data_IF_503876804493
#
_entry.id   IF_503876804493
#
_cell.length_a   1.000
_cell.length_b   1.000
_cell.length_c   1.000
_cell.angle_alpha   90.00
_cell.angle_beta   90.00
_cell.angle_gamma   90.00
#
_symmetry.space_group_name_H-M   'P 1'
#
loop_
_entity.id
_entity.type
_entity.pdbx_description
1 polymer ?
#
# COMPACT_ATOMS: atom_id res chain seq x y z
N UNK A 1 -0.03 -9.28 -3.37
CA UNK A 1 1.20 -9.21 -3.48
C UNK A 1 2.39 -8.85 -2.48
N UNK A 2 3.60 -8.62 -3.35
CA UNK A 2 4.24 -7.87 -2.08
C UNK A 2 5.14 -8.54 -1.10
N UNK A 3 5.19 -7.29 0.37
CA UNK A 3 5.44 -8.01 1.59
C UNK A 3 5.14 -6.90 2.60
N UNK A 4 5.45 -7.99 3.98
CA UNK A 4 5.41 -6.23 5.13
C UNK A 4 6.66 -6.07 5.81
N UNK A 5 7.12 -4.93 6.03
CA UNK A 5 8.52 -5.13 6.60
C UNK A 5 8.21 -5.47 8.00
N UNK A 6 9.38 -5.44 8.36
CA UNK A 6 9.81 -5.81 10.11
C UNK A 6 11.23 -6.46 10.42
N UNK A 7 11.83 -5.62 11.16
CA UNK A 7 13.02 -6.41 11.66
C UNK A 7 13.22 -7.34 12.44
N UNK A 8 13.21 -8.58 12.09
CA UNK A 8 12.79 -9.72 13.22
C UNK A 8 14.48 -10.57 12.85
N UNK A 9 14.93 -9.62 12.47
CA UNK A 9 16.43 -10.55 12.54
C UNK A 9 16.78 -12.27 11.87
N UNK A 10 15.70 -12.54 11.23
CA UNK A 10 15.82 -14.24 11.05
C UNK A 10 16.31 -14.18 9.56
N UNK A 11 17.13 -13.36 9.03
CA UNK A 11 17.94 -13.62 8.09
C UNK A 11 19.17 -12.47 7.71
N UNK A 12 18.84 -11.43 8.16
CA UNK A 12 19.97 -10.57 8.61
C UNK A 12 19.94 -10.06 9.88
N UNK A 13 21.53 -10.37 10.75
CA UNK A 13 21.38 -10.12 12.08
C UNK A 13 21.72 -9.12 12.61
N UNK A 14 22.48 -8.34 11.18
CA UNK A 14 22.58 -6.56 11.47
C UNK A 14 21.35 -5.91 11.39
N UNK A 15 20.05 -6.45 11.04
CA UNK A 15 19.04 -5.59 10.66
C UNK A 15 18.37 -4.92 12.02
N UNK A 16 18.27 -3.62 12.25
CA UNK A 16 17.69 -3.19 13.57
C UNK A 16 16.15 -2.41 13.10
N UNK A 17 15.68 -1.88 14.08
CA UNK A 17 14.69 -1.07 14.04
C UNK A 17 15.09 0.43 13.41
N UNK A 18 16.72 1.03 13.82
CA UNK A 18 17.20 1.85 13.82
C UNK A 18 17.51 1.55 12.11
N UNK A 19 18.43 0.79 11.31
CA UNK A 19 18.95 0.31 10.08
C UNK A 19 16.79 0.56 9.39
N UNK A 20 15.32 0.26 9.85
CA UNK A 20 14.53 0.59 8.98
C UNK A 20 14.02 2.04 9.01
N UNK A 21 14.41 2.29 9.95
CA UNK A 21 14.24 3.73 10.19
C UNK A 21 14.95 4.84 9.21
N UNK A 22 16.11 4.19 9.43
CA UNK A 22 16.92 4.87 8.52
C UNK A 22 16.74 4.66 7.28
N UNK A 23 16.54 3.64 6.15
CA UNK A 23 16.12 2.94 5.35
C UNK A 23 14.75 3.75 4.72
N UNK A 24 13.67 4.11 5.97
CA UNK A 24 11.96 4.96 5.23
C UNK A 24 12.54 6.27 5.32
N UNK A 25 12.90 6.73 6.23
CA UNK A 25 13.62 8.24 6.13
C UNK A 25 13.97 8.44 4.94
N UNK A 26 15.55 8.12 4.91
CA UNK A 26 15.96 8.49 3.49
C UNK A 26 15.08 7.67 2.27
N UNK A 27 14.60 6.90 1.90
CA UNK A 27 13.56 6.17 0.84
C UNK A 27 12.79 7.16 0.85
N UNK A 28 11.93 8.11 1.84
CA UNK A 28 10.67 8.96 1.89
C UNK A 28 11.63 10.33 1.45
N UNK A 29 12.82 10.43 0.51
CA UNK A 29 13.49 11.96 0.46
C UNK A 29 13.73 12.75 1.29
N UNK A 30 13.66 12.04 2.80
CA UNK A 30 14.07 12.89 3.97
C UNK A 30 12.45 13.91 4.18
N UNK A 31 11.61 13.71 3.99
CA UNK A 31 10.43 14.98 3.71
C UNK A 31 9.33 14.35 4.50
N UNK A 32 9.81 12.44 4.68
CA UNK A 32 8.94 12.09 6.25
C UNK A 32 9.16 12.66 7.96
N UNK A 33 7.72 12.41 7.96
CA UNK A 33 8.16 12.68 9.90
C UNK A 33 8.80 11.66 10.46
N UNK A 34 9.90 12.10 11.34
CA UNK A 34 11.00 11.28 11.73
C UNK A 34 10.54 10.77 13.08
N UNK A 35 9.47 10.94 13.47
CA UNK A 35 9.05 10.85 14.88
C UNK A 35 8.55 9.66 14.39
N UNK A 36 7.39 9.76 14.00
CA UNK A 36 6.13 9.05 13.45
C UNK A 36 7.29 7.87 12.68
N UNK A 37 8.17 7.90 11.77
CA UNK A 37 8.77 6.73 11.39
C UNK A 37 9.25 5.64 12.47
N UNK A 38 10.24 6.66 13.30
CA UNK A 38 10.66 5.53 14.46
C UNK A 38 9.53 4.67 14.99
N UNK A 39 8.60 5.57 15.44
CA UNK A 39 7.34 5.13 15.68
C UNK A 39 6.59 3.57 15.25
N UNK A 40 6.36 4.00 13.95
CA UNK A 40 6.08 3.18 13.35
C UNK A 40 7.29 1.82 12.83
N UNK A 41 8.62 2.13 12.88
CA UNK A 41 9.60 0.52 12.48
C UNK A 41 9.11 0.12 13.75
N UNK A 42 9.19 0.84 14.73
CA UNK A 42 9.57 -0.22 16.63
C UNK A 42 8.23 -1.15 16.42
N UNK A 43 7.07 -0.92 15.92
CA UNK A 43 5.88 -1.59 15.94
C UNK A 43 5.85 -2.23 14.71
N UNK A 44 6.29 -2.22 13.86
CA UNK A 44 6.27 -3.46 12.93
C UNK A 44 6.52 -4.85 13.23
N UNK A 45 7.28 -5.23 14.26
CA UNK A 45 7.71 -6.61 14.63
C UNK A 45 6.76 -7.17 15.01
N UNK A 46 6.38 -6.45 16.12
CA UNK A 46 5.13 -6.82 16.78
C UNK A 46 3.70 -7.13 16.06
N UNK A 47 3.37 -6.42 14.75
CA UNK A 47 2.75 -6.53 14.39
C UNK A 47 2.79 -7.70 13.49
N UNK A 48 3.67 -8.08 12.91
CA UNK A 48 4.03 -9.18 11.79
C UNK A 48 4.11 -10.80 12.69
N UNK A 49 4.49 -10.68 14.07
CA UNK A 49 4.37 -11.92 15.21
C UNK A 49 2.62 -11.91 15.32
N UNK A 50 2.68 -10.71 15.65
CA UNK A 50 0.28 -11.03 15.62
C UNK A 50 0.33 -11.48 14.78
N UNK A 51 0.15 -11.25 13.19
CA UNK A 51 -0.26 -11.69 12.21
C UNK A 51 0.11 -13.24 12.34
N UNK A 52 1.51 -13.58 12.50
CA UNK A 52 1.67 -14.73 12.77
C UNK A 52 0.76 -15.76 13.40
N UNK A 53 0.32 -15.21 15.14
CA UNK A 53 -0.10 -15.64 16.17
C UNK A 53 -1.94 -16.32 15.38
N UNK A 54 -2.34 -14.95 15.35
CA UNK A 54 -3.13 -15.04 14.25
C UNK A 54 -3.56 -16.20 13.36
N UNK A 55 -2.69 -16.87 13.16
CA UNK A 55 -2.49 -17.76 11.74
C UNK A 55 -2.56 -17.18 10.45
N UNK A 56 -1.62 -16.16 10.50
CA UNK A 56 -0.93 -15.65 8.77
C UNK A 56 0.14 -16.50 8.68
N UNK A 57 -0.07 -17.32 7.01
CA UNK A 57 0.80 -18.49 6.67
C UNK A 57 1.92 -17.80 5.86
N UNK A 58 2.33 -16.81 7.22
CA UNK A 58 4.06 -16.82 6.77
C UNK A 58 5.14 -17.54 6.14
N UNK A 59 5.77 -17.70 4.65
CA UNK A 59 6.97 -18.26 4.22
C UNK A 59 7.84 -18.28 5.35
N UNK A 60 8.71 -19.98 5.50
CA UNK A 60 9.51 -20.37 6.46
C UNK A 60 10.90 -20.59 5.95
N UNK A 61 12.39 -20.01 6.75
CA UNK A 61 12.99 -20.80 7.00
C UNK A 61 13.48 -21.80 6.83
N UNK A 62 14.56 -22.88 6.84
CA UNK A 62 14.54 -24.02 6.79
C UNK A 62 14.75 -24.11 8.19
N UNK A 63 15.06 -23.29 8.96
CA UNK A 63 14.42 -23.32 10.54
C UNK A 63 13.50 -22.98 11.16
N UNK A 64 12.31 -22.72 10.41
CA UNK A 64 11.05 -22.76 10.67
C UNK A 64 11.03 -21.20 11.13
N UNK A 65 11.78 -20.34 11.18
CA UNK A 65 11.49 -18.83 11.25
C UNK A 65 10.65 -18.33 10.10
N UNK A 66 9.93 -16.94 10.47
CA UNK A 66 9.37 -16.49 9.14
C UNK A 66 10.58 -15.87 8.10
N UNK A 67 10.43 -15.86 7.18
CA UNK A 67 11.13 -15.66 5.91
C UNK A 67 11.28 -14.74 5.63
N UNK A 68 12.47 -13.66 4.99
CA UNK A 68 12.67 -12.33 5.12
C UNK A 68 13.18 -12.32 3.68
N UNK A 69 12.67 -11.41 2.92
CA UNK A 69 13.61 -10.68 1.04
C UNK A 69 14.24 -9.48 1.25
N UNK A 70 14.76 -8.96 0.40
CA UNK A 70 14.96 -7.96 0.00
C UNK A 70 14.39 -7.22 -0.92
N UNK A 71 13.78 -5.68 -0.77
CA UNK A 71 13.16 -4.75 -2.05
C UNK A 71 14.14 -3.72 -2.10
N UNK A 72 13.72 -2.85 -3.38
CA UNK A 72 14.58 -1.85 -3.33
C UNK A 72 14.31 -0.90 -2.31
N UNK A 73 15.49 -0.12 -1.84
CA UNK A 73 15.53 1.09 -1.09
C UNK A 73 15.78 0.53 0.10
N UNK A 74 15.96 -0.95 0.69
CA UNK A 74 16.30 -1.49 1.41
C UNK A 74 17.64 -1.89 1.69
N UNK A 75 18.64 -1.71 3.41
CA UNK A 75 19.88 -2.19 3.19
C UNK A 75 19.78 -3.40 3.46
N UNK A 76 18.99 -4.19 4.16
CA UNK A 76 19.06 -5.32 4.77
C UNK A 76 17.53 -6.19 4.39
N UNK A 77 17.69 -7.43 3.72
CA UNK A 77 16.59 -8.38 3.80
C UNK A 77 15.48 -8.31 5.40
N UNK A 78 14.47 -7.68 5.06
CA UNK A 78 13.81 -7.37 6.07
C UNK A 78 12.18 -7.58 5.53
N UNK A 79 11.88 -8.17 3.94
CA UNK A 79 10.13 -8.15 3.86
C UNK A 79 9.50 -9.14 4.20
N UNK A 80 9.13 -9.73 4.95
CA UNK A 80 8.07 -10.88 5.55
C UNK A 80 7.31 -11.26 4.30
N UNK A 81 7.20 -12.41 3.75
CA UNK A 81 6.06 -12.63 3.00
C UNK A 81 5.52 -14.01 3.21
N UNK A 82 4.21 -14.06 1.97
CA UNK A 82 3.48 -15.53 2.13
C UNK A 82 3.82 -15.95 0.24
N UNK A 83 4.63 -16.48 -0.22
CA UNK A 83 5.50 -16.43 -1.65
C UNK A 83 4.80 -14.61 -2.53
N UNK A 84 3.69 -14.98 -3.35
CA UNK A 84 3.61 -13.90 -3.75
C UNK A 84 2.19 -13.07 -3.60
N UNK A 85 1.50 -13.83 -2.79
CA UNK A 85 0.10 -13.27 -1.74
C UNK A 85 -0.16 -12.63 -0.69
N UNK A 86 1.29 -11.49 -0.15
CA UNK A 86 1.24 -11.77 1.58
C UNK A 86 0.25 -10.47 1.59
N UNK A 87 -0.42 -9.49 0.98
CA UNK A 87 -1.58 -8.75 1.31
C UNK A 87 -2.96 -9.72 1.09
N UNK A 88 -3.13 -10.54 0.49
CA UNK A 88 -4.15 -11.59 0.76
C UNK A 88 -4.57 -12.12 1.91
N UNK A 89 -3.78 -12.61 2.39
CA UNK A 89 -2.87 -13.56 3.53
C UNK A 89 -3.53 -12.51 4.50
N UNK A 90 -3.08 -11.32 5.28
CA UNK A 90 -3.20 -10.70 5.78
C UNK A 90 -4.20 -10.25 5.87
N UNK A 91 -4.66 -9.77 4.66
CA UNK A 91 -6.16 -9.35 4.78
C UNK A 91 -7.28 -10.68 5.31
N UNK A 92 -7.28 -11.93 4.71
CA UNK A 92 -7.98 -12.85 5.38
C UNK A 92 -8.03 -13.38 6.47
N UNK A 93 -6.73 -13.18 7.16
CA UNK A 93 -6.12 -13.79 8.44
C UNK A 93 -6.73 -12.15 9.59
N UNK A 94 -7.02 -10.74 9.16
CA UNK A 94 -7.64 -10.22 10.05
C UNK A 94 -9.28 -10.22 9.58
N UNK A 95 -9.40 -10.54 8.62
CA UNK A 95 -11.07 -10.61 8.22
C UNK A 95 -11.68 -11.65 9.29
N UNK A 96 -11.18 -13.06 9.25
CA UNK A 96 -11.03 -14.05 9.98
C UNK A 96 -11.18 -13.50 11.62
N UNK A 97 -10.30 -13.10 12.12
CA UNK A 97 -10.70 -12.39 13.26
C UNK A 97 -11.68 -11.57 13.56
N UNK A 98 -12.22 -10.94 12.78
CA UNK A 98 -13.10 -10.04 13.11
C UNK A 98 -14.23 -10.96 13.06
N UNK A 99 -14.54 -11.44 12.34
CA UNK A 99 -15.75 -12.73 11.98
C UNK A 99 -15.27 -13.02 13.50
N UNK A 100 -14.37 -13.64 14.07
CA UNK A 100 -14.43 -14.76 15.46
C UNK A 100 -14.97 -13.34 16.39
N UNK A 101 -14.58 -12.45 16.96
CA UNK A 101 -14.52 -10.86 17.61
C UNK A 101 -16.12 -10.52 17.22
N UNK A 102 -17.48 -10.87 16.35
CA UNK A 102 -18.28 -10.43 16.13
C UNK A 102 -18.73 -9.33 15.76
N UNK A 103 -17.72 -8.85 14.91
CA UNK A 103 -17.45 -7.67 14.26
C UNK A 103 -18.69 -7.47 13.28
N UNK A 104 -19.33 -6.47 12.96
CA UNK A 104 -20.54 -6.54 12.05
C UNK A 104 -19.81 -5.58 10.81
N UNK A 105 -20.18 -6.96 9.58
CA UNK A 105 -19.70 -6.34 7.91
C UNK A 105 -21.25 -6.02 7.48
N UNK A 106 -21.08 -4.63 6.56
CA UNK A 106 -21.80 -4.21 5.56
C UNK A 106 -21.41 -4.13 4.52
N UNK A 107 -21.64 -5.14 3.88
CA UNK A 107 -21.19 -5.53 2.02
C UNK A 107 -21.55 -4.40 1.36
N UNK A 108 -21.23 -3.79 0.00
CA UNK A 108 -21.92 -3.37 -0.65
C UNK A 108 -22.41 -2.33 -0.23
N UNK A 109 -22.10 -1.44 0.93
CA UNK A 109 -22.24 -0.19 1.12
C UNK A 109 -21.51 0.83 0.99
N UNK A 110 -21.82 1.86 -0.17
CA UNK A 110 -20.74 3.07 -0.08
C UNK A 110 -20.89 4.05 0.80
N UNK A 111 -19.51 4.65 1.15
CA UNK A 111 -20.01 6.32 2.02
C UNK A 111 -19.70 7.08 1.13
N UNK A 112 -21.14 7.63 1.80
CA UNK A 112 -21.37 9.12 0.93
C UNK A 112 -20.85 10.45 1.31
N UNK A 113 -21.15 10.24 2.79
CA UNK A 113 -20.61 11.63 3.37
C UNK A 113 -20.47 11.65 4.90
N UNK A 114 -19.91 12.51 5.81
CA UNK A 114 -19.82 12.16 6.99
C UNK A 114 -21.12 13.29 7.70
N UNK A 115 -21.09 13.27 9.04
CA UNK A 115 -22.25 14.06 9.37
C UNK A 115 -21.66 14.37 10.96
N UNK A 116 -21.47 15.49 11.17
CA UNK A 116 -21.19 16.52 11.91
C UNK A 116 -22.42 17.15 13.47
N UNK A 117 -22.43 17.17 14.71
CA UNK A 117 -23.34 17.77 15.31
C UNK A 117 -22.39 18.94 15.29
N UNK A 118 -23.31 19.84 15.92
CA UNK A 118 -23.41 21.04 16.09
C UNK A 118 -21.95 21.73 16.81
N UNK A 119 -21.42 20.99 17.33
CA UNK A 119 -20.06 21.26 17.73
C UNK A 119 -18.65 20.82 16.84
N UNK A 120 -19.56 20.49 16.01
CA UNK A 120 -18.10 20.11 14.72
C UNK A 120 -17.71 18.51 14.64
N UNK A 121 -17.91 17.54 16.05
CA UNK A 121 -17.91 16.54 16.10
C UNK A 121 -18.67 15.39 14.96
N UNK A 122 -17.70 14.43 14.57
CA UNK A 122 -18.33 13.50 13.70
C UNK A 122 -18.85 12.51 14.51
N UNK A 123 -20.47 12.35 14.44
CA UNK A 123 -21.14 11.31 15.14
C UNK A 123 -22.07 10.32 14.10
N UNK A 124 -21.95 10.65 12.70
CA UNK A 124 -22.45 10.00 11.74
C UNK A 124 -21.59 9.88 10.18
N UNK A 125 -21.87 8.93 9.59
CA UNK A 125 -22.26 8.39 8.24
C UNK A 125 -23.09 8.40 7.49
N UNK A 126 -23.39 9.39 6.25
CA UNK A 126 -24.31 8.59 5.39
C UNK A 126 -23.93 7.69 4.49
N UNK A 127 -24.89 6.56 4.04
CA UNK A 127 -23.75 5.29 3.50
C UNK A 127 -25.16 5.22 2.12
N UNK A 128 -24.55 4.12 1.19
CA UNK A 128 -25.54 3.97 0.26
C UNK A 128 -25.20 2.03 0.20
N UNK A 129 -26.60 2.04 0.87
CA UNK A 129 -26.45 0.57 0.42
C UNK A 129 -26.92 -0.19 -0.89
N UNK A 130 -25.92 -0.48 -1.57
CA UNK A 130 -26.00 -0.51 -3.02
C UNK A 130 -27.04 -1.48 -3.60
N UNK A 131 -26.90 -2.63 -2.73
CA UNK A 131 -27.56 -3.96 -2.83
C UNK A 131 -29.26 -3.47 -2.59
N UNK A 132 -29.73 -3.20 -2.17
CA UNK A 132 -30.94 -2.57 -1.99
C UNK A 132 -31.64 -1.07 -2.56
N UNK A 133 -30.43 -0.51 -2.53
CA UNK A 133 -30.55 0.89 -3.72
C UNK A 133 -31.08 2.07 -2.64
N UNK A 134 -30.61 2.40 -1.20
CA UNK A 134 -31.10 2.50 -0.49
C UNK A 134 -30.06 3.78 0.23
N UNK A 135 -30.43 4.81 0.22
CA UNK A 135 -29.51 5.69 1.55
C UNK A 135 -29.98 5.90 2.69
N UNK A 136 -28.71 5.19 3.66
CA UNK A 136 -28.93 4.57 5.05
C UNK A 136 -28.38 5.42 5.84
N UNK A 137 -28.44 5.45 7.14
CA UNK A 137 -27.63 6.34 8.14
C UNK A 137 -27.08 5.20 9.24
N UNK A 138 -25.51 5.54 9.57
CA UNK A 138 -25.06 5.10 10.73
C UNK A 138 -24.71 6.15 11.59
N UNK A 139 -25.15 6.20 12.68
CA UNK A 139 -24.31 6.88 14.04
C UNK A 139 -23.61 6.05 14.74
N UNK A 140 -22.70 6.73 14.98
CA UNK A 140 -21.13 6.54 15.45
C UNK A 140 -20.48 7.04 16.46
N UNK A 141 -19.64 7.06 17.80
CA UNK A 141 -19.12 8.11 18.52
C UNK A 141 -17.77 8.50 18.01
N UNK A 142 -17.00 7.16 17.02
CA UNK A 142 -15.79 7.58 16.27
C UNK A 142 -15.58 6.67 15.10
N UNK A 143 -15.59 7.58 13.99
CA UNK A 143 -15.49 6.57 13.00
C UNK A 143 -13.69 6.85 12.35
N UNK A 144 -13.21 5.16 11.83
CA UNK A 144 -12.13 5.41 11.60
C UNK A 144 -12.01 5.19 9.71
N UNK A 145 -11.27 6.26 9.32
CA UNK A 145 -11.22 5.93 7.67
C UNK A 145 -10.27 4.98 6.89
N UNK A 146 -10.83 3.90 6.32
CA UNK A 146 -9.11 3.46 6.17
C UNK A 146 -9.47 2.64 4.37
N UNK A 147 -10.00 3.77 3.52
CA UNK A 147 -10.59 3.65 2.49
C UNK A 147 -9.69 3.15 1.16
N UNK A 148 -8.00 3.07 1.74
CA UNK A 148 -7.58 3.05 0.59
C UNK A 148 -6.96 4.42 -0.08
N UNK A 149 -6.21 4.68 -1.12
CA UNK A 149 -5.64 5.76 -1.55
C UNK A 149 -6.96 6.25 -2.35
N UNK A 150 -6.04 6.90 -3.55
CA UNK A 150 -6.71 7.57 -4.81
C UNK A 150 -6.26 7.28 -6.27
N UNK A 151 -5.53 6.34 -6.69
CA UNK A 151 -4.57 5.88 -7.47
C UNK A 151 -5.37 6.04 -8.62
N UNK A 152 -6.78 5.14 -8.37
CA UNK A 152 -7.75 5.25 -10.06
C UNK A 152 -7.63 6.30 -10.71
N UNK A 153 -7.53 7.45 -9.91
CA UNK A 153 -7.79 9.15 -11.02
C UNK A 153 -6.84 8.85 -12.35
N UNK A 154 -5.67 7.90 -12.20
CA UNK A 154 -4.77 7.75 -13.11
C UNK A 154 -5.52 6.58 -14.41
N UNK A 155 -6.64 6.10 -14.10
CA UNK A 155 -7.07 5.08 -15.03
C UNK A 155 -6.35 3.88 -15.51
N UNK A 156 -6.04 3.60 -16.78
CA UNK A 156 -5.70 2.99 -16.91
C UNK A 156 -3.90 2.77 -16.81
N UNK A 157 -3.10 3.58 -16.07
CA UNK A 157 -2.23 3.36 -15.76
C UNK A 157 -1.78 3.68 -14.15
N UNK A 158 -2.81 2.61 -13.70
CA UNK A 158 -2.93 2.61 -11.60
C UNK A 158 -2.81 0.76 -11.87
N UNK A 159 -2.10 0.43 -10.92
CA UNK A 159 -1.87 -0.67 -10.12
C UNK A 159 -3.35 -1.18 -9.08
N UNK A 160 -4.03 0.26 -8.95
CA UNK A 160 -5.02 0.34 -8.22
C UNK A 160 -6.33 -0.32 -8.48
N UNK A 161 -7.47 -1.02 -7.93
CA UNK A 161 -8.63 -1.49 -8.04
C UNK A 161 -9.32 -0.22 -8.41
N UNK A 162 -10.75 -0.60 -9.00
CA UNK A 162 -11.89 0.26 -9.04
C UNK A 162 -12.11 0.92 -8.06
N UNK A 163 -11.99 0.64 -6.72
CA UNK A 163 -12.19 0.70 -5.50
C UNK A 163 -11.49 2.53 -5.29
N UNK A 164 -10.06 2.48 -5.45
CA UNK A 164 -9.12 4.07 -4.80
C UNK A 164 -9.69 5.09 -5.48
N UNK A 165 -10.46 5.33 -5.49
CA UNK A 165 -10.70 6.53 -6.04
C UNK A 165 -10.71 7.76 -4.52
N UNK A 166 -10.67 7.73 -3.98
CA UNK A 166 -10.67 8.50 -2.97
C UNK A 166 -11.67 9.38 -1.96
N UNK A 167 -12.66 8.14 -2.41
CA UNK A 167 -14.12 9.05 -1.79
C UNK A 167 -13.85 9.15 -0.35
N UNK A 168 -13.34 8.57 0.82
CA UNK A 168 -13.15 8.74 2.89
C UNK A 168 -12.09 9.87 2.59
N UNK A 169 -10.89 10.13 1.34
CA UNK A 169 -10.57 11.48 1.40
C UNK A 169 -11.32 12.79 1.42
N UNK A 170 -12.53 12.67 0.23
CA UNK A 170 -13.25 13.75 -0.38
C UNK A 170 -14.43 13.58 1.03
N UNK A 171 -14.58 12.60 1.59
CA UNK A 171 -15.68 12.55 2.87
C UNK A 171 -15.17 13.68 3.63
N UNK A 172 -13.59 13.14 4.48
CA UNK A 172 -13.09 13.43 5.44
C UNK A 172 -12.70 15.49 5.15
N UNK A 173 -12.46 15.90 3.58
CA UNK A 173 -12.16 16.95 3.78
C UNK A 173 -13.89 17.77 3.47
N UNK A 174 -14.84 17.35 3.09
CA UNK A 174 -15.81 18.12 3.20
C UNK A 174 -16.64 18.24 4.67
N UNK A 175 -15.90 16.98 5.55
CA UNK A 175 -15.99 17.23 7.07
C UNK A 175 -15.57 18.34 7.94
N UNK A 176 -14.36 18.86 6.59
CA UNK A 176 -13.55 20.11 8.01
C UNK A 176 -12.42 19.49 8.17
N UNK A 177 -11.63 18.21 7.68
CA UNK A 177 -10.22 17.95 7.81
C UNK A 177 -9.18 18.33 6.93
N UNK A 178 -8.31 18.47 7.05
CA UNK A 178 -7.14 19.10 6.28
C UNK A 178 -7.13 17.53 5.37
N UNK A 179 -6.00 18.07 4.12
CA UNK A 179 -5.59 16.58 3.45
C UNK A 179 -4.05 17.34 3.55
N UNK A 180 -3.30 15.97 3.38
CA UNK A 180 -1.50 16.12 3.85
C UNK A 180 -0.95 15.82 2.48
N UNK A 181 0.08 16.08 1.71
CA UNK A 181 0.69 15.67 0.88
C UNK A 181 0.13 14.95 -0.65
N UNK A 182 -0.75 15.51 -0.91
CA UNK A 182 -1.28 15.37 -1.79
C UNK A 182 -0.88 14.81 -3.17
N UNK A 183 0.12 15.67 -3.46
CA UNK A 183 0.60 15.82 -4.74
C UNK A 183 2.17 14.24 -4.82
N UNK A 184 1.97 13.91 -3.58
CA UNK A 184 2.92 12.81 -3.47
C UNK A 184 2.42 11.53 -3.51
N UNK A 185 2.47 11.27 -4.66
CA UNK A 185 2.14 9.55 -5.51
C UNK A 185 3.30 9.22 -6.49
N UNK A 186 3.32 7.75 -5.65
CA UNK A 186 4.59 7.02 -5.83
C UNK A 186 4.01 5.92 -7.81
N UNK A 187 5.00 6.36 -8.52
CA UNK A 187 4.86 5.29 -9.42
C UNK A 187 5.61 4.22 -9.69
N UNK A 188 4.77 2.64 -9.79
CA UNK A 188 5.60 1.79 -9.03
C UNK A 188 6.16 1.20 -10.98
N UNK A 189 7.43 0.89 -11.25
CA UNK A 189 7.99 0.25 -12.04
C UNK A 189 7.54 -0.85 -13.22
N UNK A 190 7.08 -1.57 -12.16
CA UNK A 190 6.98 -2.83 -12.76
C UNK A 190 5.10 -2.70 -12.75
N UNK A 191 4.30 -1.75 -13.87
CA UNK A 191 3.01 -2.20 -13.94
C UNK A 191 2.96 -2.93 -15.67
N UNK A 192 2.09 -3.75 -16.03
CA UNK A 192 1.96 -4.61 -16.97
C UNK A 192 1.30 -3.19 -18.15
N UNK A 193 1.99 -3.70 -19.27
CA UNK A 193 1.95 -2.61 -20.73
C UNK A 193 0.59 -2.34 -20.81
N UNK A 194 0.05 -2.94 -20.99
CA UNK A 194 -1.68 -3.14 -21.39
C UNK A 194 -2.69 -2.29 -20.51
N UNK A 195 -2.54 -2.84 -19.33
CA UNK A 195 -3.66 -3.06 -18.30
C UNK A 195 -3.02 -2.01 -17.01
N UNK A 196 -1.73 -1.99 -16.80
CA UNK A 196 -1.50 -1.08 -15.21
C UNK A 196 -1.25 -2.09 -14.11
N UNK A 197 -2.11 -3.38 -14.38
CA UNK A 197 -2.00 -4.51 -13.61
C UNK A 197 -0.62 -4.64 -13.02
N UNK A 198 0.15 -4.04 -11.15
CA UNK A 198 1.08 -4.79 -10.36
C UNK A 198 1.56 -5.93 -11.08
N UNK A 199 2.83 -6.20 -11.94
CA UNK A 199 3.82 -6.76 -11.67
C UNK A 199 4.84 -6.47 -10.67
N UNK A 200 4.31 -7.70 -9.64
CA UNK A 200 5.23 -7.37 -8.14
C UNK A 200 7.22 -6.58 -7.93
N UNK A 201 6.93 -6.36 -7.24
CA UNK A 201 8.52 -6.15 -6.63
C UNK A 201 9.46 -7.05 -6.96
N UNK A 202 8.95 -8.45 -6.64
CA UNK A 202 9.75 -9.71 -6.57
C UNK A 202 10.17 -9.98 -7.86
N UNK A 203 9.90 -9.81 -8.68
CA UNK A 203 9.98 -10.25 -10.00
C UNK A 203 11.80 -9.59 -9.89
N UNK A 204 11.67 -8.75 -9.77
CA UNK A 204 13.09 -7.40 -9.22
C UNK A 204 14.46 -8.14 -8.57
N UNK A 205 13.47 -8.93 -7.59
CA UNK A 205 14.13 -9.01 -6.02
C UNK A 205 14.10 -10.49 -6.12
N UNK A 206 14.01 -11.17 -6.87
CA UNK A 206 14.74 -12.95 -7.99
C UNK A 206 15.59 -12.58 -9.15
N UNK A 207 15.80 -11.22 -9.38
CA UNK A 207 17.14 -10.93 -10.07
C UNK A 207 16.80 -10.51 -11.37
N UNK A 208 15.13 -10.85 -12.10
CA UNK A 208 14.69 -9.77 -13.33
C UNK A 208 15.18 -8.86 -13.90
N UNK A 209 15.88 -8.82 -14.93
CA UNK A 209 16.40 -7.48 -15.79
C UNK A 209 15.30 -6.36 -16.35
N UNK A 210 15.71 -5.32 -16.56
CA UNK A 210 15.03 -4.51 -17.41
C UNK A 210 15.53 -4.00 -18.35
N UNK A 211 15.01 -4.18 -19.63
CA UNK A 211 15.69 -4.12 -20.74
C UNK A 211 15.10 -3.13 -21.93
N UNK A 212 15.52 -2.05 -22.37
CA UNK A 212 14.84 -1.58 -23.44
C UNK A 212 14.85 -2.04 -24.99
N UNK A 213 14.31 -1.64 -25.92
CA UNK A 213 14.30 -1.94 -27.31
C UNK A 213 15.38 -2.48 -28.15
N UNK A 214 16.49 -1.69 -27.54
CA UNK A 214 18.02 -2.00 -28.30
C UNK A 214 18.63 -3.50 -27.10
N UNK A 215 17.71 -3.71 -26.42
CA UNK A 215 18.46 -5.26 -25.50
C UNK A 215 19.11 -5.03 -24.61
N UNK A 216 19.40 -3.47 -23.97
CA UNK A 216 20.23 -2.97 -23.43
C UNK A 216 19.42 -3.45 -21.76
N UNK A 217 20.36 -3.77 -21.05
CA UNK A 217 19.98 -3.43 -19.74
C UNK A 217 20.07 -1.90 -18.83
N UNK A 218 19.32 -1.05 -19.12
CA UNK A 218 19.85 0.04 -19.26
C UNK A 218 19.95 0.69 -17.52
N UNK A 219 19.44 0.24 -16.76
CA UNK A 219 19.49 0.58 -15.26
C UNK A 219 21.18 0.40 -14.77
N UNK A 220 22.00 -0.22 -15.35
CA UNK A 220 23.35 0.52 -15.45
C UNK A 220 24.27 1.51 -15.28
N UNK A 221 23.52 2.37 -16.80
CA UNK A 221 23.40 3.84 -16.93
C UNK A 221 23.01 4.89 -15.25
N UNK A 222 21.76 4.19 -14.84
CA UNK A 222 21.16 4.86 -13.87
C UNK A 222 21.57 4.50 -12.55
N UNK A 223 21.71 3.44 -12.12
CA UNK A 223 21.59 3.28 -10.98
C UNK A 223 22.73 1.61 -10.34
N UNK A 224 24.25 1.91 -11.17
CA UNK A 224 25.09 1.26 -11.19
C UNK A 224 25.29 -0.32 -9.87
N UNK A 225 25.39 0.53 -9.05
CA UNK A 225 25.33 -0.40 -7.81
C UNK A 225 24.11 -1.15 -7.24
N UNK A 226 22.96 -0.82 -7.44
CA UNK A 226 21.85 -1.14 -6.85
C UNK A 226 20.94 -1.97 -8.07
N UNK A 227 21.29 -1.49 -9.70
CA UNK A 227 20.58 -1.51 -10.57
C UNK A 227 19.10 -1.94 -10.70
N UNK A 228 18.05 -2.88 -10.60
CA UNK A 228 16.73 -3.01 -10.35
C UNK A 228 16.27 -3.13 -9.77
N UNK A 229 17.25 -2.78 -8.34
CA UNK A 229 16.71 -2.96 -6.92
C UNK A 229 17.16 -1.20 -6.51
N UNK A 230 17.27 -0.39 -7.19
CA UNK A 230 17.28 0.60 -6.84
C UNK A 230 15.79 1.21 -5.87
N UNK A 231 15.65 2.84 -5.70
CA UNK A 231 14.40 2.65 -5.07
C UNK A 231 13.25 2.78 -6.58
N UNK A 232 12.28 3.15 -6.05
CA UNK A 232 11.24 2.99 -7.10
C UNK A 232 10.82 4.03 -8.23
N UNK A 233 11.00 5.28 -7.26
CA UNK A 233 10.87 6.97 -8.31
C UNK A 233 12.19 6.48 -9.19
N UNK A 234 13.63 6.31 -8.75
CA UNK A 234 14.72 5.80 -9.51
C UNK A 234 14.63 4.82 -10.80
N UNK A 235 13.58 4.12 -10.65
CA UNK A 235 13.95 2.53 -11.67
C UNK A 235 12.45 3.29 -12.43
N UNK A 236 11.42 4.32 -11.65
CA UNK A 236 10.26 4.87 -12.35
C UNK A 236 11.17 5.56 -13.57
N UNK A 237 11.77 6.62 -13.09
CA UNK A 237 12.26 7.73 -14.09
C UNK A 237 12.82 6.75 -14.90
N UNK A 238 13.89 6.66 -14.50
CA UNK A 238 14.70 5.60 -15.77
C UNK A 238 13.78 4.71 -16.55
N UNK A 239 13.09 4.49 -16.71
CA UNK A 239 11.98 4.14 -17.18
C UNK A 239 11.35 5.19 -18.45
N UNK A 240 11.06 5.90 -17.72
CA UNK A 240 10.23 6.84 -18.56
C UNK A 240 11.46 7.75 -19.34
N UNK A 241 12.60 8.18 -18.77
CA UNK A 241 13.61 8.38 -19.37
C UNK A 241 14.09 7.76 -20.80
N UNK A 242 14.39 6.60 -20.39
CA UNK A 242 14.31 5.31 -22.02
C UNK A 242 13.60 5.28 -22.56
N UNK A 243 11.98 5.91 -22.36
CA UNK A 243 11.11 5.83 -23.59
C UNK A 243 10.91 6.94 -23.92
N UNK A 244 11.08 8.60 -23.09
CA UNK A 244 11.27 9.82 -24.27
C UNK A 244 12.38 9.90 -24.90
N UNK A 245 13.45 9.35 -24.55
CA UNK A 245 14.53 8.84 -25.90
C UNK A 245 14.23 8.24 -26.48
N UNK A 246 13.44 7.87 -26.47
CA UNK A 246 12.79 6.77 -28.29
C UNK A 246 13.48 5.63 -28.03
N UNK A 247 14.02 4.98 -26.88
CA UNK A 247 14.77 3.48 -26.66
C UNK A 247 13.25 2.23 -25.89
N UNK A 248 12.20 3.16 -25.76
CA UNK A 248 10.87 2.31 -25.46
C UNK A 248 10.32 1.43 -26.78
N UNK A 249 10.45 0.25 -26.52
CA UNK A 249 8.67 -0.71 -27.50
C UNK A 249 8.00 0.61 -27.97
N UNK A 250 7.39 0.22 -29.05
CA UNK A 250 6.06 1.21 -29.06
C UNK A 250 6.19 2.59 -29.40
N UNK A 251 4.67 3.27 -28.98
CA UNK A 251 4.97 5.00 -29.05
C UNK A 251 4.13 5.56 -28.83
N UNK A 252 4.36 6.94 -28.14
CA UNK A 252 3.47 7.74 -27.02
C UNK A 252 2.65 7.08 -26.19
N UNK A 253 1.40 7.26 -25.67
CA UNK A 253 0.95 6.67 -24.34
C UNK A 253 1.16 5.01 -24.57
N UNK A 254 1.47 4.48 -25.71
CA UNK A 254 1.48 2.78 -25.70
C UNK A 254 3.05 2.50 -25.17
N UNK A 255 4.28 3.17 -24.98
CA UNK A 255 5.54 3.07 -25.22
C UNK A 255 5.20 2.19 -23.87
N UNK A 256 6.90 1.36 -23.87
CA UNK A 256 6.60 0.61 -22.83
C UNK A 256 8.39 -0.28 -22.96
N UNK A 257 9.12 -0.49 -21.35
CA UNK A 257 9.97 -1.33 -21.87
C UNK A 257 10.21 -2.98 -21.23
N UNK A 258 11.07 -3.86 -21.31
CA UNK A 258 10.64 -5.20 -21.00
C UNK A 258 11.18 -5.34 -19.90
N UNK A 259 10.50 -5.98 -18.85
CA UNK A 259 11.10 -6.95 -17.64
C UNK A 259 11.53 -8.74 -18.25
N UNK A 260 12.92 -8.92 -18.56
CA UNK A 260 13.34 -10.35 -18.85
C UNK A 260 13.37 -11.16 -17.48
N UNK A 261 12.81 -12.26 -17.42
CA UNK A 261 12.97 -13.35 -16.24
C UNK A 261 13.70 -14.42 -16.94
N UNK A 262 13.87 -14.98 -18.06
CA UNK A 262 13.49 -16.20 -19.08
C UNK A 262 15.50 -16.95 -18.24
N UNK A 263 16.43 -15.81 -18.31
CA UNK A 263 17.75 -16.46 -17.21
C UNK A 263 17.55 -16.74 -15.98
N UNK A 264 16.59 -16.99 -15.27
CA UNK A 264 16.12 -16.83 -14.06
C UNK A 264 15.97 -18.96 -13.81
N UNK A 265 15.63 -19.36 -15.04
CA UNK A 265 14.97 -20.64 -15.26
C UNK A 265 13.60 -20.88 -14.73
N UNK A 266 13.34 -21.79 -15.12
CA UNK A 266 11.85 -22.50 -15.08
C UNK A 266 11.49 -22.55 -13.56
N UNK A 267 12.18 -23.05 -12.69
CA UNK A 267 12.07 -23.33 -11.39
C UNK A 267 11.98 -22.23 -10.30
N UNK A 268 12.63 -21.21 -10.73
CA UNK A 268 12.28 -19.93 -9.92
C UNK A 268 10.91 -19.00 -10.33
N UNK A 269 10.94 -19.31 -11.65
CA UNK A 269 8.83 -19.03 -12.28
C UNK A 269 7.88 -19.32 -12.17
N UNK A 270 8.27 -20.87 -11.82
CA UNK A 270 7.19 -21.76 -11.85
C UNK A 270 6.85 -21.86 -10.03
N UNK A 271 7.91 -21.78 -9.43
CA UNK A 271 7.56 -21.68 -7.73
C UNK A 271 7.59 -20.33 -7.29
N UNK A 272 8.30 -19.10 -7.20
CA UNK A 272 8.32 -18.69 -6.21
C UNK A 272 7.83 -17.31 -7.11
N UNK A 273 7.46 -17.45 -8.62
CA UNK A 273 6.72 -16.24 -9.74
C UNK A 273 5.42 -16.23 -10.16
N UNK A 274 4.81 -17.82 -9.92
CA UNK A 274 3.84 -18.52 -10.23
C UNK A 274 2.43 -17.52 -10.74
N UNK A 275 2.00 -16.38 -9.57
CA UNK A 275 0.80 -15.53 -9.63
C UNK A 275 1.25 -14.53 -10.93
N UNK A 276 2.85 -13.92 -11.19
CA UNK A 276 3.23 -13.05 -12.00
C UNK A 276 3.13 -13.85 -13.08
N UNK A 277 3.58 -15.03 -13.62
CA UNK A 277 3.41 -15.88 -14.81
C UNK A 277 2.21 -15.73 -14.98
N UNK A 278 1.31 -16.34 -14.27
CA UNK A 278 -0.44 -16.39 -14.48
C UNK A 278 -0.82 -14.67 -15.19
N UNK A 279 -0.27 -13.68 -14.57
CA UNK A 279 -0.95 -11.85 -14.70
C UNK A 279 -0.46 -11.72 -16.11
N UNK A 280 0.84 -12.40 -16.37
CA UNK A 280 1.48 -11.74 -17.78
C UNK A 280 0.67 -12.80 -18.94
N UNK A 281 0.58 -13.98 -18.61
CA UNK A 281 0.20 -14.93 -19.53
C UNK A 281 -1.43 -14.11 -19.78
N UNK A 282 -2.46 -14.19 -18.82
CA UNK A 282 -3.68 -13.76 -18.77
C UNK A 282 -3.35 -12.45 -20.01
N UNK A 283 -2.76 -11.52 -18.97
CA UNK A 283 -3.42 -9.93 -19.34
C UNK A 283 -2.30 -9.43 -20.60
N UNK A 284 -1.02 -9.95 -20.60
CA UNK A 284 0.14 -9.62 -21.70
C UNK A 284 0.12 -10.71 -22.59
N UNK A 285 -0.65 -11.71 -22.36
CA UNK A 285 -0.83 -12.66 -23.52
C UNK A 285 0.97 -13.34 -24.15
N UNK A 286 1.99 -13.50 -22.89
CA UNK A 286 3.50 -13.64 -22.96
C UNK A 286 3.90 -14.48 -22.11
N UNK A 287 4.46 -15.44 -21.91
CA UNK A 287 4.98 -16.51 -20.87
C UNK A 287 6.30 -15.94 -20.47
N UNK A 288 6.66 -15.95 -19.78
CA UNK A 288 7.80 -15.12 -18.62
C UNK A 288 8.83 -16.09 -18.67
N UNK A 289 8.45 -17.61 -18.90
CA UNK A 289 9.55 -18.44 -19.66
C UNK A 289 10.43 -18.53 -20.56
N UNK A 290 9.45 -17.76 -22.06
CA UNK A 290 10.10 -17.50 -23.27
C UNK A 290 9.65 -16.39 -23.72
N UNK A 291 9.59 -15.36 -23.32
CA UNK A 291 9.45 -14.53 -23.53
C UNK A 291 9.24 -12.83 -22.85
N UNK A 292 10.08 -11.83 -22.87
CA UNK A 292 10.07 -10.81 -21.83
C UNK A 292 8.60 -10.02 -21.86
N UNK A 293 8.27 -9.71 -21.27
CA UNK A 293 7.32 -8.95 -20.22
C UNK A 293 7.07 -7.94 -20.17
N UNK A 294 5.99 -7.11 -21.24
CA UNK A 294 5.91 -5.66 -21.36
C UNK A 294 5.36 -5.01 -19.95
N UNK A 295 6.82 -4.08 -19.87
CA UNK A 295 6.01 -3.39 -18.76
C UNK A 295 6.35 -1.36 -18.74
N UNK A 296 5.72 -0.93 -17.73
CA UNK A 296 5.51 0.20 -17.65
C UNK A 296 5.25 1.09 -16.33
N UNK A 297 5.71 2.85 -15.66
CA UNK A 297 5.26 2.80 -14.48
C UNK A 297 4.15 2.73 -14.75
N UNK A 298 3.35 3.36 -13.74
CA UNK A 298 1.92 2.93 -13.12
C UNK A 298 1.89 3.51 -11.80
N UNK A 299 0.54 4.58 -11.56
CA UNK A 299 0.43 5.39 -10.28
C UNK A 299 -0.10 4.00 -9.51
N UNK A 300 0.42 3.86 -8.27
CA UNK A 300 0.64 2.95 -7.11
C UNK A 300 0.43 2.98 -5.80
N UNK A 301 0.51 4.22 -5.31
CA UNK A 301 0.56 4.51 -3.85
C UNK A 301 -0.02 6.14 -3.33
N UNK A 302 -0.81 6.57 -3.10
CA UNK A 302 -1.08 7.72 -2.65
C UNK A 302 0.11 7.83 -1.13
N UNK A 303 0.91 8.78 -0.95
CA UNK A 303 1.74 9.18 0.15
C UNK A 303 0.92 10.33 0.73
N UNK A 304 -0.08 11.31 0.37
CA UNK A 304 -0.73 11.56 0.63
C UNK A 304 -2.00 10.96 1.15
N UNK A 305 -3.31 12.22 1.58
CA UNK A 305 -4.06 11.73 2.34
C UNK A 305 -5.24 12.69 3.68
N UNK A 306 -5.66 12.05 4.20
CA UNK A 306 -6.59 12.79 5.50
C UNK A 306 -5.27 12.82 6.22
N UNK A 307 -5.35 14.32 6.79
CA UNK A 307 -4.14 14.50 7.75
C UNK A 307 -4.71 13.90 9.06
N UNK A 308 -3.46 13.14 9.84
CA UNK A 308 -3.32 13.02 10.94
C UNK A 308 -2.53 13.70 11.90
N UNK A 309 -3.24 14.23 12.71
CA UNK A 309 -2.60 15.25 13.99
C UNK A 309 -1.75 14.43 14.97
N UNK A 310 -2.15 13.46 15.46
CA UNK A 310 -1.85 12.16 16.32
C UNK A 310 -0.98 11.25 15.86
N UNK A 311 -0.16 10.82 15.61
CA UNK A 311 0.64 9.52 15.06
C UNK A 311 0.25 8.17 16.23
N UNK A 312 -0.13 8.62 17.55
CA UNK A 312 0.05 7.52 18.12
C UNK A 312 -1.19 7.05 18.72
N UNK A 313 -2.47 8.11 17.98
CA UNK A 313 -3.61 7.67 17.80
C UNK A 313 -4.53 7.47 16.49
N UNK A 314 -4.11 7.70 15.76
CA UNK A 314 -4.35 8.28 14.60
C UNK A 314 -5.58 9.23 14.47
N UNK A 315 -5.62 10.01 15.08
CA UNK A 315 -6.67 11.00 15.55
C UNK A 315 -6.87 12.42 14.70
N UNK A 316 -7.29 12.14 13.88
CA UNK A 316 -7.60 13.62 12.89
C UNK A 316 -8.32 15.15 13.66
N UNK A 317 -7.92 16.41 13.23
CA UNK A 317 -8.46 17.37 13.84
C UNK A 317 -9.41 17.58 13.79
N UNK A 318 -10.69 17.22 13.18
CA UNK A 318 -12.37 16.75 13.38
C UNK A 318 -12.44 15.91 14.51
N UNK A 319 -13.03 16.28 15.19
CA UNK A 319 -12.78 15.25 17.19
C UNK A 319 -14.46 13.99 16.21
N UNK A 320 -13.51 13.20 16.57
CA UNK A 320 -14.37 11.60 16.63
C UNK A 320 -14.06 11.13 15.13
N UNK A 321 -13.20 11.84 14.31
CA UNK A 321 -12.81 11.09 13.08
C UNK A 321 -11.27 10.51 13.22
N UNK A 322 -10.47 9.40 12.79
CA UNK A 322 -9.62 8.58 12.57
C UNK A 322 -9.48 8.30 11.36
N UNK A 323 -8.16 8.48 11.01
CA UNK A 323 -7.59 7.70 9.62
C UNK A 323 -6.60 6.96 9.85
N UNK A 324 -6.45 5.54 8.78
CA UNK A 324 -5.13 4.71 8.80
C UNK A 324 -4.94 3.92 7.29
N UNK A 325 -3.93 3.56 7.28
CA UNK A 325 -3.75 2.86 6.12
C UNK A 325 -3.27 3.75 4.95
N UNK A 326 -3.39 3.68 3.88
CA UNK A 326 -3.29 4.81 2.51
C UNK A 326 -4.19 6.05 2.35
N UNK A 327 -5.26 5.97 3.09
CA UNK A 327 -6.35 6.86 3.01
C UNK A 327 -5.47 7.74 4.08
N UNK A 328 -4.90 7.98 5.20
CA UNK A 328 -4.36 8.64 5.57
C UNK A 328 -2.83 9.45 5.49
N UNK A 329 -2.77 10.31 5.83
CA UNK A 329 -1.20 11.14 5.89
C UNK A 329 -0.73 11.37 7.16
N UNK A 330 0.21 10.28 7.53
CA UNK A 330 0.59 10.51 9.12
C UNK A 330 1.96 10.50 8.82
N UNK A 331 2.32 11.18 7.68
CA UNK A 331 3.75 11.70 7.14
C UNK A 331 5.00 10.41 7.29
N UNK A 332 4.55 9.36 7.33
CA UNK A 332 5.86 8.25 7.29
C UNK A 332 6.12 7.76 5.75
N UNK A 333 5.91 8.46 4.90
CA UNK A 333 6.46 8.05 3.67
C UNK A 333 6.37 8.83 2.50
N UNK A 334 6.86 10.38 3.52
CA UNK A 334 7.14 11.64 2.74
C UNK A 334 6.98 11.45 0.64
N UNK A 335 8.18 11.91 0.23
CA UNK A 335 7.89 11.81 -1.31
C UNK A 335 7.64 10.28 -2.12
N UNK A 336 8.48 9.49 -1.14
CA UNK A 336 8.86 7.92 -1.89
C UNK A 336 8.23 6.75 -0.50
N UNK A 337 7.80 5.78 -0.70
CA UNK A 337 7.03 4.87 0.23
C UNK A 337 8.65 3.83 -0.04
N UNK A 338 9.14 3.70 0.99
CA UNK A 338 9.58 2.50 1.28
C UNK A 338 8.85 0.68 0.97
N UNK A 339 9.76 0.39 -0.31
CA UNK A 339 8.66 -1.54 -0.32
C UNK A 339 8.46 -1.84 0.65
N UNK A 340 7.25 -2.16 0.53
CA UNK A 340 7.41 -3.31 2.07
C UNK A 340 6.47 -2.42 2.99
N UNK A 341 6.38 -1.21 2.71
CA UNK A 341 6.30 -0.55 4.20
C UNK A 341 4.34 -0.36 4.20
N UNK A 342 3.52 -0.23 3.31
CA UNK A 342 2.47 -0.19 3.11
C UNK A 342 1.67 -0.97 3.73
N UNK A 343 1.59 -2.58 3.52
CA UNK A 343 1.16 -3.38 4.33
C UNK A 343 1.72 -3.34 6.20
N UNK A 344 3.32 -2.65 6.39
CA UNK A 344 3.33 -2.50 7.49
C UNK A 344 2.41 -1.41 8.09
N UNK A 345 2.28 -0.22 7.27
CA UNK A 345 1.21 0.70 7.80
C UNK A 345 -0.06 0.40 8.21
N UNK A 346 -0.61 -0.66 7.63
CA UNK A 346 -1.92 -0.93 7.53
C UNK A 346 -2.31 -1.58 8.62
N UNK A 347 -1.27 -2.75 9.02
CA UNK A 347 -0.97 -3.53 10.18
C UNK A 347 -0.40 -2.90 11.76
N UNK A 348 -0.12 -2.03 11.54
CA UNK A 348 0.37 -1.08 12.56
C UNK A 348 -0.32 0.39 13.24
N UNK A 349 -0.81 1.04 12.04
CA UNK A 349 -1.84 2.46 12.27
C UNK A 349 -3.25 1.54 12.25
N UNK A 350 -3.65 0.20 11.38
CA UNK A 350 -4.62 0.03 11.48
C UNK A 350 -5.08 -0.22 13.24
N UNK A 351 -4.19 -0.98 13.70
CA UNK A 351 -4.25 -1.26 15.07
C UNK A 351 -4.37 0.00 16.43
N UNK A 352 -3.35 1.15 16.05
CA UNK A 352 -3.00 2.44 16.47
C UNK A 352 -4.58 3.01 16.42
N UNK A 353 -5.36 3.07 15.11
CA UNK A 353 -6.42 3.90 15.17
C UNK A 353 -7.78 3.23 15.63
N UNK A 354 -7.66 1.53 15.85
CA UNK A 354 -8.49 1.02 16.51
C UNK A 354 -8.50 1.14 17.95
N UNK A 355 -7.71 1.59 18.88
CA UNK A 355 -7.26 1.51 19.79
C UNK A 355 -7.72 2.93 20.42
N UNK A 356 -6.77 3.85 19.37
CA UNK A 356 -7.76 5.40 19.69
C UNK A 356 -9.03 5.90 19.27
N UNK A 357 -9.82 5.36 18.41
CA UNK A 357 -11.18 5.18 18.31
C UNK A 357 -12.05 4.60 19.96
N UNK A 358 -11.49 3.57 19.97
CA UNK A 358 -12.04 2.89 21.20
C UNK A 358 -12.14 3.46 22.69
N UNK A 359 -10.83 4.07 23.16
CA UNK A 359 -10.70 5.05 24.20
C UNK A 359 -11.53 6.03 23.65
N UNK A 360 -11.39 7.13 22.55
CA UNK A 360 -12.75 8.52 22.40
C UNK A 360 -13.86 7.63 22.64
N UNK A 361 -14.61 6.30 22.32
CA UNK A 361 -15.92 5.91 22.12
C UNK A 361 -16.08 5.88 23.36
N UNK A 362 -15.51 5.46 24.54
CA UNK A 362 -15.35 5.38 25.63
C UNK A 362 -15.31 6.28 26.71
N UNK A 363 -14.57 7.18 26.47
CA UNK A 363 -14.31 8.85 26.82
C UNK A 363 -15.50 9.73 26.70
N UNK A 364 -16.24 9.88 25.31
CA UNK A 364 -17.35 10.34 25.09
C UNK A 364 -18.56 9.97 24.45
N UNK A 365 -19.57 10.76 25.12
CA UNK A 365 -21.32 10.40 24.84
C UNK A 365 -21.04 10.52 22.96
N UNK A 366 -22.25 9.63 22.20
CA UNK A 366 -23.02 9.85 21.25
C UNK A 366 -23.34 11.72 20.85
N UNK A 367 -22.52 12.08 20.01
CA UNK A 367 -22.90 13.04 19.28
C UNK A 367 -24.10 13.23 18.75
N UNK A 368 -25.03 14.36 18.82
CA UNK A 368 -26.57 14.31 18.51
C UNK A 368 -26.12 14.66 16.97
N UNK A 369 -26.65 14.24 16.16
CA UNK A 369 -26.37 14.23 14.39
C UNK A 369 -27.93 14.07 13.83
N UNK A 370 -29.21 13.97 14.60
CA UNK A 370 -30.44 13.72 14.25
C UNK A 370 -31.04 14.38 12.86
N UNK A 371 -30.57 16.10 13.60
CA UNK A 371 -31.05 17.43 12.44
C UNK A 371 -30.38 16.63 10.77
N UNK A 372 -28.97 16.41 11.02
CA UNK A 372 -28.21 16.68 10.33
C UNK A 372 -28.34 15.22 9.39
N UNK A 373 -28.13 14.12 9.64
CA UNK A 373 -28.30 12.80 9.19
C UNK A 373 -29.94 12.93 8.40
N UNK A 374 -31.14 13.30 8.70
CA UNK A 374 -32.15 13.77 8.05
C UNK A 374 -31.97 14.76 7.08
N UNK A 375 -31.67 15.64 7.18
CA UNK A 375 -31.27 16.59 6.18
C UNK A 375 -30.19 15.90 5.04
N UNK A 376 -29.44 15.24 5.31
CA UNK A 376 -28.49 14.44 4.24
C UNK A 376 -28.89 13.52 3.19
N UNK A 377 -30.29 12.63 3.90
CA UNK A 377 -30.84 11.74 3.47
C UNK A 377 -31.81 11.95 2.20
#
# INVERSE_FOLDING_TARGET
QGGVNACLNNVAAEDTVETHTFDTVKGSDYLGDQDAIEFFCSRCPEGVLEMDHMGAPFSRTEENKIAQRNFGGQSYPRTCYSADKTGHVILHTTYEQCLKEGVHFLQEWYLLDLVKDANGHVGGAVVWNMKEGKVEQIKAKAIILSTGGAGRIFWTRTTNPFLSTGDGMAAAFRAGNGLKDMEMIQFHPTGLGRTGILMSEAVRGEGGYLLNAEGERFMKKYAPNKMELASRDVVAKAIEDEIAAGRGFGSGLNAYVVADLRHLGPEVIIEKLHGIRDLAMTFEHCDPLTQPVPIRPTCHYTMGGIDVVDYKTCACEVPGLFASGEASCISIHGANRLGGNSLADGVVFGKVSGAGAADYAETHEQPNVDAELAAAA
#
